data_IF_354909758047
#
_entry.id   IF_354909758047
#
_cell.length_a   1.000
_cell.length_b   1.000
_cell.length_c   1.000
_cell.angle_alpha   90.00
_cell.angle_beta   90.00
_cell.angle_gamma   90.00
#
_symmetry.space_group_name_H-M   'P 1'
#
loop_
_entity.id
_entity.type
_entity.pdbx_description
1 polymer ?
#
# COMPACT_ATOMS: atom_id res chain seq x y z
N UNK A 1 -26.40 16.13 7.82
CA UNK A 1 -25.01 15.79 8.07
C UNK A 1 -24.74 15.17 6.67
N UNK A 2 -24.14 15.66 5.61
CA UNK A 2 -23.08 14.51 4.75
C UNK A 2 -22.48 13.77 5.49
N UNK A 3 -22.47 12.61 4.92
CA UNK A 3 -21.27 11.13 5.25
C UNK A 3 -20.09 11.55 4.90
N UNK A 4 -18.99 11.12 5.30
CA UNK A 4 -17.84 11.49 4.96
C UNK A 4 -17.92 10.33 3.53
N UNK A 5 -17.23 10.43 2.91
CA UNK A 5 -16.71 9.73 1.48
C UNK A 5 -15.71 8.29 1.42
N UNK A 6 -16.55 7.25 1.18
CA UNK A 6 -15.77 6.54 1.22
C UNK A 6 -15.23 5.79 3.19
N UNK A 7 -15.85 6.12 3.95
CA UNK A 7 -16.34 6.35 5.17
C UNK A 7 -16.48 4.34 5.95
N UNK A 8 -16.58 4.01 4.67
CA UNK A 8 -17.14 2.07 4.82
C UNK A 8 -15.41 1.92 4.37
N UNK A 9 -14.51 2.49 4.08
CA UNK A 9 -13.04 2.01 3.85
C UNK A 9 -12.21 1.89 5.56
N UNK A 10 -12.85 2.59 6.35
CA UNK A 10 -12.36 2.95 7.45
C UNK A 10 -11.60 2.25 8.33
N UNK A 11 -10.39 2.22 8.63
CA UNK A 11 -9.47 1.26 9.46
C UNK A 11 -9.18 -0.21 8.33
N UNK A 12 -9.44 -0.30 7.03
CA UNK A 12 -9.65 -1.61 6.50
C UNK A 12 -8.03 -1.86 6.46
N UNK A 13 -7.06 -0.97 6.09
CA UNK A 13 -5.81 -0.85 5.89
C UNK A 13 -5.09 -0.86 7.20
N UNK A 14 -4.63 -2.32 7.42
CA UNK A 14 -3.18 -2.66 8.79
C UNK A 14 -1.70 -1.90 8.19
N UNK A 15 -1.29 -0.87 8.75
CA UNK A 15 0.07 -0.37 8.36
C UNK A 15 0.67 -0.72 9.56
N UNK A 16 1.86 -1.74 9.28
CA UNK A 16 3.17 -1.01 10.63
C UNK A 16 4.54 -0.45 10.59
N UNK A 17 4.07 0.99 11.95
CA UNK A 17 5.40 1.97 11.90
C UNK A 17 6.24 1.37 12.94
N UNK A 18 7.67 0.86 12.51
CA UNK A 18 8.47 0.60 13.14
C UNK A 18 9.91 1.65 13.16
N UNK A 19 9.26 2.44 14.27
CA UNK A 19 10.45 3.89 14.66
C UNK A 19 10.66 4.34 15.86
N UNK A 20 12.08 3.84 16.31
CA UNK A 20 12.61 4.34 17.96
C UNK A 20 12.35 5.64 18.22
N UNK A 21 12.48 6.47 17.53
CA UNK A 21 12.28 8.12 17.56
C UNK A 21 10.62 8.49 18.26
N UNK A 22 10.50 8.62 19.59
CA UNK A 22 8.88 9.11 19.81
C UNK A 22 8.19 10.47 19.00
N UNK A 23 9.14 11.25 19.07
CA UNK A 23 8.64 12.35 18.20
C UNK A 23 8.65 12.11 16.31
N UNK A 24 9.43 11.28 16.03
CA UNK A 24 9.22 11.12 14.58
C UNK A 24 8.27 10.35 14.53
N UNK A 25 7.85 9.09 15.09
CA UNK A 25 6.48 8.15 15.32
C UNK A 25 5.30 9.40 15.71
N UNK A 26 5.58 9.83 16.35
CA UNK A 26 4.03 10.90 16.22
C UNK A 26 4.01 12.28 15.33
N UNK A 27 4.89 12.53 14.70
CA UNK A 27 4.84 13.21 13.15
C UNK A 27 4.22 12.59 12.33
N UNK A 28 4.57 11.15 11.91
CA UNK A 28 3.83 10.37 11.26
C UNK A 28 2.45 10.13 11.02
N UNK A 29 2.05 9.89 12.18
CA UNK A 29 1.16 10.11 12.96
C UNK A 29 0.07 10.77 12.61
N UNK A 30 0.58 12.04 13.50
CA UNK A 30 -0.30 13.22 13.24
C UNK A 30 -0.25 13.89 11.97
N UNK A 31 0.48 13.17 11.18
CA UNK A 31 0.48 13.59 9.39
C UNK A 31 -0.45 13.16 8.96
N UNK A 32 -0.70 11.71 9.23
CA UNK A 32 -1.53 10.62 8.40
C UNK A 32 -2.63 10.37 9.57
N UNK A 33 -3.00 11.14 10.29
CA UNK A 33 -4.61 11.36 11.04
C UNK A 33 -5.80 10.94 10.44
N UNK A 34 -5.58 12.03 9.42
CA UNK A 34 -6.56 12.07 8.86
C UNK A 34 -6.84 11.06 7.53
N UNK A 35 -6.31 10.82 7.55
CA UNK A 35 -6.48 9.46 6.75
C UNK A 35 -6.96 7.77 7.27
N UNK A 36 -8.07 7.85 7.17
CA UNK A 36 -9.31 7.40 8.05
C UNK A 36 -9.30 5.83 7.72
N UNK A 37 -8.86 5.21 6.48
CA UNK A 37 -8.44 4.22 5.93
C UNK A 37 -7.43 3.17 6.74
N UNK A 38 -6.30 3.68 6.89
CA UNK A 38 -5.09 3.56 7.92
C UNK A 38 -5.40 2.97 9.55
N UNK A 39 -4.83 2.04 9.74
CA UNK A 39 -5.01 1.41 11.08
C UNK A 39 -3.34 0.97 11.64
N UNK A 40 -2.68 2.14 12.29
CA UNK A 40 -1.38 2.18 12.22
C UNK A 40 -1.43 0.68 13.37
N UNK A 41 -0.24 -0.04 13.58
CA UNK A 41 0.91 -0.47 14.99
C UNK A 41 1.54 -0.24 15.07
N UNK A 42 2.20 0.75 15.87
CA UNK A 42 3.30 1.08 16.26
C UNK A 42 4.60 0.24 17.48
N UNK A 43 5.58 0.29 16.62
CA UNK A 43 6.95 -0.54 16.69
C UNK A 43 7.88 0.57 17.56
N UNK A 44 8.42 0.42 18.73
CA UNK A 44 9.92 1.10 18.75
C UNK A 44 10.74 0.28 18.77
N UNK A 45 10.56 -1.51 18.77
CA UNK A 45 11.82 -1.95 18.32
C UNK A 45 11.41 -3.05 17.15
N UNK A 46 12.58 -3.58 16.48
CA UNK A 46 11.80 -5.09 16.05
C UNK A 46 11.32 -5.67 16.78
N UNK A 47 11.99 -6.24 17.74
CA UNK A 47 10.91 -6.99 18.82
C UNK A 47 9.94 -7.55 19.13
N UNK A 48 9.70 -5.61 19.20
CA UNK A 48 7.69 -5.80 19.11
C UNK A 48 6.81 -5.58 17.87
N UNK A 49 7.89 -5.00 16.96
CA UNK A 49 7.40 -5.33 15.61
C UNK A 49 6.70 -6.68 15.41
N UNK A 50 7.80 -7.69 15.70
CA UNK A 50 7.67 -9.31 16.00
C UNK A 50 6.23 -9.96 16.33
N UNK A 51 6.25 -9.33 17.58
CA UNK A 51 4.75 -9.60 18.51
C UNK A 51 3.87 -9.12 17.55
N UNK A 52 3.59 -8.16 16.74
CA UNK A 52 2.58 -7.87 15.91
C UNK A 52 2.40 -8.74 14.56
N UNK A 53 3.82 -8.95 13.80
CA UNK A 53 3.90 -9.78 12.68
C UNK A 53 3.45 -11.41 13.37
N UNK A 54 3.95 -11.75 14.38
CA UNK A 54 3.78 -13.10 14.75
C UNK A 54 2.14 -13.57 15.28
N UNK A 55 1.11 -12.22 15.67
CA UNK A 55 -0.27 -12.45 16.15
C UNK A 55 -0.69 -12.94 14.73
N UNK A 56 -0.28 -13.24 13.43
CA UNK A 56 -1.65 -13.29 12.15
C UNK A 56 -2.25 -12.21 12.41
N UNK A 57 -1.65 -10.79 12.29
CA UNK A 57 -2.07 -9.80 11.95
C UNK A 57 -1.59 -9.60 10.26
N UNK A 58 -2.48 -9.32 9.26
CA UNK A 58 -1.73 -9.28 8.13
C UNK A 58 -1.92 -7.46 8.29
N UNK A 59 -0.70 -7.72 7.37
CA UNK A 59 -0.01 -5.60 7.40
C UNK A 59 -0.16 -5.37 5.89
N UNK A 60 -0.10 -4.35 5.47
CA UNK A 60 -0.21 -4.24 3.98
C UNK A 60 0.81 -3.23 3.72
N UNK A 61 1.78 -2.69 4.35
CA UNK A 61 2.56 -1.90 4.30
C UNK A 61 3.53 -1.95 5.63
N UNK A 62 4.55 -2.35 6.00
CA UNK A 62 5.83 -1.76 6.78
C UNK A 62 6.42 -0.39 6.67
N UNK A 63 6.34 0.86 7.44
CA UNK A 63 6.97 1.66 7.53
C UNK A 63 8.19 1.87 8.38
N UNK A 64 10.08 1.55 7.93
CA UNK A 64 10.72 0.99 9.02
C UNK A 64 11.80 1.91 8.63
N UNK A 65 12.09 2.55 10.25
CA UNK A 65 13.65 3.22 10.59
C UNK A 65 14.68 2.29 10.37
N UNK A 66 15.68 2.64 9.87
CA UNK A 66 16.85 1.93 9.96
C UNK A 66 17.75 2.32 11.47
N UNK A 67 18.19 1.25 11.77
CA UNK A 67 19.56 1.49 13.24
C UNK A 67 18.44 0.94 14.16
N UNK A 68 17.50 0.43 14.11
CA UNK A 68 16.79 -0.70 15.20
C UNK A 68 17.20 -1.93 15.03
N UNK A 69 18.28 -2.51 16.08
CA UNK A 69 18.91 -3.67 16.10
C UNK A 69 18.71 -4.72 17.11
N UNK A 70 17.53 -4.12 17.78
CA UNK A 70 17.43 -5.14 18.97
C UNK A 70 17.50 -6.37 18.48
N UNK A 71 16.91 -7.07 17.78
CA UNK A 71 16.66 -8.01 17.06
C UNK A 71 18.08 -9.16 16.55
N UNK A 72 18.61 -9.98 17.15
CA UNK A 72 19.76 -10.64 16.77
C UNK A 72 20.79 -9.39 16.19
N UNK A 73 21.04 -8.55 16.57
CA UNK A 73 22.24 -7.34 16.13
C UNK A 73 21.65 -6.97 14.85
N UNK A 74 20.87 -7.45 14.53
CA UNK A 74 20.55 -7.02 12.64
C UNK A 74 19.66 -6.42 12.14
N UNK A 75 20.43 -4.34 12.28
CA UNK A 75 19.04 -3.37 11.47
C UNK A 75 18.12 -3.95 10.37
N UNK A 76 18.72 -4.75 9.63
CA UNK A 76 17.79 -5.27 8.33
C UNK A 76 17.18 -6.09 8.22
N UNK A 77 16.59 -6.86 9.59
CA UNK A 77 16.02 -8.16 9.96
C UNK A 77 14.69 -7.94 9.27
N UNK A 78 13.88 -7.15 9.26
CA UNK A 78 12.22 -6.94 8.68
C UNK A 78 12.66 -7.23 7.38
N UNK A 79 13.39 -6.36 6.73
CA UNK A 79 13.56 -6.90 5.38
C UNK A 79 13.80 -7.96 4.76
N UNK A 80 15.30 -8.32 4.91
CA UNK A 80 15.57 -9.92 5.06
C UNK A 80 14.40 -11.30 5.10
N UNK A 81 13.70 -10.80 6.20
CA UNK A 81 12.38 -11.87 6.32
C UNK A 81 11.43 -11.37 5.96
N UNK A 82 11.13 -10.61 5.85
CA UNK A 82 9.62 -10.21 5.58
C UNK A 82 9.09 -9.16 4.55
N UNK A 83 10.32 -8.39 3.46
CA UNK A 83 9.30 -7.67 2.46
C UNK A 83 9.37 -8.50 1.22
N UNK A 84 9.17 -9.64 1.36
CA UNK A 84 8.48 -10.26 0.18
C UNK A 84 6.89 -10.60 0.71
N UNK A 85 6.49 -10.39 1.62
CA UNK A 85 5.22 -10.66 2.19
C UNK A 85 4.96 -9.36 2.66
N UNK A 86 5.53 -8.32 3.16
CA UNK A 86 4.41 -6.72 3.69
C UNK A 86 5.87 -5.81 2.76
N UNK A 87 5.39 -5.20 1.65
CA UNK A 87 5.80 -3.80 1.13
C UNK A 87 6.51 -2.92 2.56
N UNK A 88 7.80 -2.90 1.89
CA UNK A 88 8.95 -1.76 3.50
C UNK A 88 9.31 -0.93 2.46
N UNK A 89 8.54 0.74 3.10
CA UNK A 89 9.44 2.00 2.78
C UNK A 89 10.14 2.18 3.77
N UNK A 90 11.23 2.53 3.85
CA UNK A 90 11.93 2.57 4.26
C UNK A 90 12.29 4.03 4.69
N UNK A 91 12.56 4.35 6.18
CA UNK A 91 13.04 5.91 6.33
C UNK A 91 14.24 6.08 6.77
N UNK A 92 15.33 6.58 6.57
CA UNK A 92 16.65 6.76 7.22
C UNK A 92 17.06 7.72 6.94
N UNK A 93 17.78 8.20 8.43
CA UNK A 93 18.30 9.91 8.41
C UNK A 93 19.72 9.52 8.30
N UNK A 94 20.38 8.34 7.89
CA UNK A 94 21.63 8.20 7.26
C UNK A 94 21.78 8.69 5.69
N UNK A 95 22.49 9.85 5.65
CA UNK A 95 23.02 10.23 3.95
C UNK A 95 23.89 9.19 3.26
N UNK A 96 23.93 8.13 4.13
CA UNK A 96 24.91 6.99 3.40
C UNK A 96 24.27 6.11 2.17
N UNK A 97 24.76 6.52 0.76
CA UNK A 97 24.32 5.42 0.02
C UNK A 97 24.20 4.37 -0.54
N UNK A 98 25.45 3.89 0.33
CA UNK A 98 25.71 2.29 0.40
C UNK A 98 24.42 1.42 1.28
N UNK A 99 23.96 1.92 2.19
CA UNK A 99 22.68 1.75 3.06
C UNK A 99 21.47 1.98 2.73
N UNK A 100 21.15 2.62 1.80
CA UNK A 100 20.19 2.66 0.81
C UNK A 100 20.42 1.89 -0.37
N UNK A 101 21.20 1.58 -0.67
CA UNK A 101 21.16 0.89 -1.54
C UNK A 101 21.37 -0.81 -1.08
N UNK A 102 21.94 -1.31 -0.02
CA UNK A 102 21.35 -2.17 0.64
C UNK A 102 19.78 -2.68 1.20
N UNK A 103 19.59 -1.55 1.18
CA UNK A 103 17.44 -1.34 1.22
C UNK A 103 17.01 -2.23 0.27
N UNK A 104 17.36 -1.49 -0.47
CA UNK A 104 16.61 -1.97 -1.77
C UNK A 104 17.21 -3.41 -2.18
N UNK A 105 18.37 -3.75 -2.17
CA UNK A 105 18.98 -5.17 -2.73
C UNK A 105 17.94 -6.09 -1.77
N UNK A 106 17.71 -5.59 -0.63
CA UNK A 106 16.85 -6.80 0.69
C UNK A 106 15.56 -6.42 0.26
N UNK A 107 14.82 -5.88 -0.56
CA UNK A 107 13.65 -5.84 -0.95
C UNK A 107 13.00 -4.67 -0.83
N UNK A 108 13.11 -4.22 0.16
CA UNK A 108 12.87 -1.99 0.33
C UNK A 108 12.27 -1.56 -0.81
N UNK A 109 10.97 -1.43 -0.97
CA UNK A 109 10.30 -1.35 -2.47
C UNK A 109 10.55 0.52 -2.68
N UNK A 110 10.89 1.11 -1.26
CA UNK A 110 11.64 2.67 -1.26
C UNK A 110 12.22 2.88 -0.45
N UNK A 111 13.28 3.94 -0.26
CA UNK A 111 14.22 4.30 0.55
C UNK A 111 13.94 6.17 0.50
N UNK A 112 13.39 6.52 1.67
CA UNK A 112 13.53 7.93 1.43
C UNK A 112 14.42 8.27 3.15
N UNK A 113 14.74 9.49 2.51
CA UNK A 113 16.05 10.52 3.90
C UNK A 113 14.88 11.22 4.60
N UNK A 114 15.27 11.05 6.14
CA UNK A 114 14.71 11.99 7.17
C UNK A 114 15.08 13.52 7.03
N UNK A 115 14.86 14.50 7.19
CA UNK A 115 15.17 15.62 7.73
C UNK A 115 14.65 16.50 6.71
N UNK A 116 15.40 17.70 6.38
CA UNK A 116 14.87 19.09 5.47
C UNK A 116 14.61 18.50 4.00
N UNK A 117 15.02 17.72 3.54
CA UNK A 117 14.45 17.33 2.02
C UNK A 117 13.10 15.94 2.22
N UNK A 118 12.68 15.64 3.40
CA UNK A 118 11.34 14.97 3.05
C UNK A 118 10.25 15.77 3.10
N UNK A 119 9.55 15.21 1.90
CA UNK A 119 8.45 15.63 1.45
C UNK A 119 7.40 14.60 1.41
N UNK A 120 6.38 14.88 2.45
CA UNK A 120 5.47 14.45 2.91
C UNK A 120 4.03 14.01 1.67
N UNK A 121 4.25 15.05 0.24
CA UNK A 121 3.33 14.53 -0.59
C UNK A 121 4.14 13.22 -1.26
N UNK A 122 5.36 12.85 -1.68
CA UNK A 122 6.23 11.90 -2.23
C UNK A 122 5.23 11.07 -0.95
N UNK A 123 5.79 10.79 0.04
CA UNK A 123 5.54 9.67 1.33
C UNK A 123 4.07 9.46 1.23
N UNK A 124 3.34 10.46 1.28
CA UNK A 124 2.03 9.66 0.82
C UNK A 124 1.49 8.99 -0.28
N UNK A 125 2.21 9.50 -1.17
CA UNK A 125 2.15 8.78 -2.59
C UNK A 125 2.35 7.36 -2.76
N UNK A 126 3.99 7.02 -2.18
CA UNK A 126 4.04 5.86 -2.15
C UNK A 126 3.98 4.90 -0.87
N UNK A 127 3.27 5.33 0.59
CA UNK A 127 2.58 4.88 1.08
C UNK A 127 1.26 4.18 0.20
N UNK A 128 0.70 5.00 -0.58
CA UNK A 128 -0.62 4.65 -1.20
C UNK A 128 -0.31 3.80 -2.11
N UNK A 129 1.03 3.65 -2.76
CA UNK A 129 1.26 2.88 -4.51
C UNK A 129 1.75 1.63 -3.86
N UNK A 130 2.34 1.67 -2.54
CA UNK A 130 2.87 0.16 -2.39
C UNK A 130 2.29 -0.85 -1.17
N UNK A 131 0.97 0.25 -0.44
CA UNK A 131 -0.29 -0.59 -0.07
C UNK A 131 -0.94 -1.32 -0.80
N UNK A 132 -1.40 -0.53 -2.26
CA UNK A 132 -2.43 -1.14 -3.57
C UNK A 132 -1.52 -2.27 -3.69
N UNK A 133 0.27 -2.00 -4.30
CA UNK A 133 0.61 -3.30 -4.42
C UNK A 133 1.01 -4.41 -3.56
N UNK A 134 0.93 -4.30 -1.86
CA UNK A 134 1.19 -5.15 -1.21
C UNK A 134 -0.29 -6.05 -1.38
N UNK A 135 -1.24 -5.19 -1.47
CA UNK A 135 -3.00 -6.04 -1.57
C UNK A 135 -2.76 -6.76 -3.03
N UNK A 136 -2.75 -6.63 -3.85
CA UNK A 136 -2.57 -7.14 -5.42
C UNK A 136 -1.51 -8.72 -5.44
N UNK A 137 -0.41 -8.16 -4.51
CA UNK A 137 0.63 -9.67 -4.78
C UNK A 137 0.82 -10.31 -3.32
N UNK A 138 0.27 -10.16 -2.62
CA UNK A 138 -0.08 -11.10 -1.33
C UNK A 138 -0.34 -12.71 -1.55
N UNK A 139 -0.95 -12.96 -2.31
CA UNK A 139 -1.24 -14.62 -3.20
C UNK A 139 -0.17 -15.01 -3.98
N UNK A 140 0.66 -14.00 -5.08
CA UNK A 140 1.38 -14.44 -5.47
C UNK A 140 3.07 -14.40 -4.96
N UNK A 141 3.08 -13.97 -3.97
CA UNK A 141 4.12 -13.45 -3.41
C UNK A 141 5.29 -14.73 -3.41
N UNK A 142 5.30 -15.81 -3.09
CA UNK A 142 5.99 -16.55 -3.43
C UNK A 142 6.36 -17.62 -5.03
N UNK A 143 5.56 -17.25 -5.84
CA UNK A 143 5.85 -17.28 -7.13
C UNK A 143 4.98 -16.47 -8.13
N UNK A 144 4.92 -15.10 -8.21
CA UNK A 144 4.28 -14.48 -8.99
C UNK A 144 4.84 -14.53 -10.41
N UNK A 145 3.79 -15.01 -11.28
CA UNK A 145 4.88 -14.87 -12.73
C UNK A 145 4.91 -13.64 -13.15
N UNK A 146 6.16 -13.63 -14.16
CA UNK A 146 6.54 -11.96 -14.54
C UNK A 146 5.78 -11.49 -14.79
N UNK A 147 4.66 -12.12 -15.79
CA UNK A 147 3.25 -11.47 -16.27
C UNK A 147 2.50 -10.29 -15.75
N UNK A 148 2.63 -11.53 -14.22
CA UNK A 148 1.41 -11.06 -12.98
C UNK A 148 2.33 -9.81 -12.67
N UNK A 149 3.38 -9.80 -12.46
CA UNK A 149 4.09 -8.53 -11.83
C UNK A 149 3.94 -7.36 -13.06
N UNK A 150 4.67 -7.51 -14.16
CA UNK A 150 4.02 -6.72 -15.01
C UNK A 150 2.31 -6.19 -14.94
N UNK A 151 1.67 -6.78 -15.07
CA UNK A 151 0.05 -6.55 -14.64
C UNK A 151 -0.18 -5.64 -13.95
N UNK A 152 0.05 -5.75 -12.52
CA UNK A 152 0.32 -5.03 -11.63
C UNK A 152 1.06 -3.82 -11.74
N UNK A 153 1.77 -3.50 -12.28
CA UNK A 153 2.97 -2.14 -12.63
C UNK A 153 1.98 -1.05 -14.00
N UNK A 154 1.43 -2.08 -14.52
CA UNK A 154 0.96 -1.53 -15.98
C UNK A 154 -0.44 -1.10 -15.13
N UNK A 155 -0.85 -1.51 -14.30
CA UNK A 155 -2.55 -1.30 -13.28
C UNK A 155 -1.89 0.04 -12.02
N UNK A 156 -0.98 0.05 -11.79
CA UNK A 156 -0.89 1.15 -10.82
C UNK A 156 -0.09 2.52 -11.71
N UNK A 157 0.65 2.35 -13.10
CA UNK A 157 1.01 3.47 -14.03
C UNK A 157 0.06 3.73 -15.05
N UNK A 158 -1.02 2.70 -15.46
CA UNK A 158 -1.63 3.15 -16.58
C UNK A 158 -3.10 3.83 -16.19
N UNK A 159 -3.61 3.30 -14.82
CA UNK A 159 -4.95 3.22 -14.27
C UNK A 159 -5.65 3.05 -15.43
N UNK A 160 -5.85 1.77 -16.19
CA UNK A 160 -6.88 1.15 -17.12
C UNK A 160 -8.43 1.57 -16.15
N UNK A 161 -8.78 1.62 -17.34
CA UNK A 161 -10.78 1.70 -16.98
C UNK A 161 -11.26 0.70 -16.90
N UNK A 162 -10.99 -0.13 -17.94
CA UNK A 162 -11.76 -1.89 -17.99
C UNK A 162 -10.71 -2.61 -18.69
N UNK A 163 -10.69 -3.83 -18.25
CA UNK A 163 -10.25 -4.95 -18.17
C UNK A 163 -9.38 -5.50 -19.61
N UNK A 164 -10.45 -4.76 -20.77
CA UNK A 164 -9.72 -4.64 -22.12
C UNK A 164 -9.18 -3.89 -22.23
N UNK A 165 -8.41 -2.51 -21.81
CA UNK A 165 -7.44 -1.34 -21.65
C UNK A 165 -6.24 -1.95 -21.11
N UNK A 166 -7.11 -2.71 -19.97
CA UNK A 166 -5.36 -3.43 -19.20
C UNK A 166 -4.70 -4.56 -19.60
N UNK A 167 -5.62 -5.29 -20.70
CA UNK A 167 -5.04 -6.47 -21.40
C UNK A 167 -4.04 -5.71 -22.75
N UNK A 168 -5.03 -5.05 -23.16
CA UNK A 168 -4.24 -3.99 -24.50
C UNK A 168 -2.26 -3.67 -24.14
N UNK A 169 -2.61 -3.08 -22.86
CA UNK A 169 -1.42 -2.36 -22.08
C UNK A 169 -0.60 -3.59 -22.33
N UNK A 170 -0.77 -4.65 -21.73
CA UNK A 170 0.35 -5.61 -21.66
C UNK A 170 0.27 -6.89 -23.00
N UNK A 171 -0.49 -6.02 -23.84
CA UNK A 171 -0.61 -6.91 -25.76
C UNK A 171 -1.06 -8.62 -25.80
N UNK A 172 -1.68 -8.70 -24.47
CA UNK A 172 -2.64 -10.06 -24.19
C UNK A 172 -4.32 -9.65 -24.76
N UNK A 173 -5.02 -10.88 -24.99
CA UNK A 173 -6.39 -10.50 -25.30
C UNK A 173 -6.94 -10.74 -23.71
N UNK A 174 -7.90 -9.64 -23.70
CA UNK A 174 -9.35 -9.71 -22.57
C UNK A 174 -8.89 -10.89 -21.82
N UNK A 175 -9.30 -12.12 -22.60
CA UNK A 175 -9.33 -13.38 -22.06
C UNK A 175 -7.92 -14.47 -20.99
N UNK A 176 -7.25 -13.64 -21.35
CA UNK A 176 -6.11 -13.91 -21.24
C UNK A 176 -5.50 -13.36 -19.76
N UNK A 177 -5.86 -12.19 -19.73
CA UNK A 177 -5.92 -10.85 -18.70
C UNK A 177 -6.99 -11.76 -17.44
N UNK A 178 -8.17 -11.84 -17.90
CA UNK A 178 -9.07 -12.80 -17.05
C UNK A 178 -8.51 -14.30 -16.18
N UNK A 179 -7.94 -15.00 -17.60
CA UNK A 179 -7.35 -16.01 -16.50
C UNK A 179 -5.74 -15.86 -16.14
N UNK A 180 -5.24 -15.22 -16.14
CA UNK A 180 -4.24 -15.08 -15.20
C UNK A 180 -4.05 -14.34 -14.14
N UNK A 181 -5.37 -13.26 -13.73
CA UNK A 181 -5.84 -12.75 -12.44
C UNK A 181 -6.44 -14.27 -12.03
N UNK A 182 -7.23 -14.65 -12.31
CA UNK A 182 -7.76 -15.84 -11.63
C UNK A 182 -6.96 -16.89 -11.61
N UNK A 183 -5.82 -17.86 -12.10
CA UNK A 183 -5.26 -18.68 -12.13
C UNK A 183 -3.82 -17.86 -10.64
N UNK A 184 -3.77 -17.04 -10.78
CA UNK A 184 -2.52 -16.56 -10.25
C UNK A 184 -3.11 -16.21 -8.32
N UNK A 185 -4.56 -15.60 -8.58
CA UNK A 185 -4.76 -14.48 -7.28
C UNK A 185 -5.95 -15.92 -6.98
N UNK A 186 -6.98 -16.22 -7.57
CA UNK A 186 -8.35 -16.98 -7.54
C UNK A 186 -9.46 -15.69 -7.31
N UNK A 187 -8.82 -14.31 -8.25
CA UNK A 187 -9.67 -13.67 -8.14
C UNK A 187 -9.91 -13.16 -9.87
N UNK A 188 -11.08 -12.49 -9.99
CA UNK A 188 -11.24 -11.89 -11.52
C UNK A 188 -10.53 -10.93 -11.75
N UNK A 189 -10.52 -10.45 -12.93
CA UNK A 189 -9.45 -9.43 -13.50
C UNK A 189 -10.33 -8.12 -13.32
N UNK A 190 -11.72 -8.53 -13.28
CA UNK A 190 -12.59 -6.93 -13.02
C UNK A 190 -12.54 -6.47 -11.45
N UNK A 191 -12.84 -7.45 -10.57
CA UNK A 191 -13.01 -7.68 -9.47
C UNK A 191 -11.47 -6.45 -8.81
N UNK A 192 -10.40 -7.04 -9.27
CA UNK A 192 -8.87 -6.56 -8.95
C UNK A 192 -9.04 -4.98 -9.47
N UNK A 193 -9.63 -4.85 -10.31
CA UNK A 193 -9.48 -3.38 -11.18
C UNK A 193 -10.71 -2.62 -10.59
N UNK A 194 -11.81 -2.82 -10.06
CA UNK A 194 -12.66 -2.35 -9.45
C UNK A 194 -12.00 -1.98 -7.72
N UNK A 195 -11.43 -2.59 -7.33
CA UNK A 195 -11.15 -2.41 -6.04
C UNK A 195 -9.60 -1.70 -6.31
N UNK A 196 -8.58 -1.45 -7.40
CA UNK A 196 -7.64 -0.69 -7.59
C UNK A 196 -8.24 0.82 -7.47
N UNK A 197 -9.50 1.24 -8.83
CA UNK A 197 -10.26 2.21 -8.58
C UNK A 197 -10.86 2.64 -7.73
N UNK A 198 -11.74 1.58 -6.50
CA UNK A 198 -11.80 1.98 -5.11
C UNK A 198 -10.79 2.69 -4.04
N UNK A 199 -9.75 2.25 -4.34
CA UNK A 199 -8.85 2.33 -3.35
C UNK A 199 -7.67 3.39 -3.38
N UNK A 200 -7.99 3.48 -5.30
CA UNK A 200 -7.15 4.96 -5.98
C UNK A 200 -7.93 6.46 -5.85
N UNK A 201 -9.61 6.03 -5.73
CA UNK A 201 -10.31 7.20 -5.37
C UNK A 201 -10.13 7.67 -3.89
N UNK A 202 -10.02 6.79 -2.76
CA UNK A 202 -10.17 6.94 -1.64
C UNK A 202 -8.80 7.49 -1.53
N UNK A 203 -7.35 7.01 -1.66
CA UNK A 203 -6.40 7.88 -1.38
C UNK A 203 -6.13 9.01 -2.42
N UNK A 204 -6.59 9.58 -3.70
CA UNK A 204 -7.09 10.60 -3.98
C UNK A 204 -8.03 11.80 -3.01
N UNK A 205 -9.11 11.19 -2.82
CA UNK A 205 -9.85 12.01 -1.57
C UNK A 205 -8.77 12.32 -0.66
N UNK A 206 -7.99 11.84 0.27
CA UNK A 206 -7.53 11.71 1.07
C UNK A 206 -5.74 12.29 0.82
N UNK A 207 -5.16 12.49 -0.30
CA UNK A 207 -4.27 13.07 -0.86
C UNK A 207 -4.81 14.91 -1.08
N UNK A 208 -6.12 14.69 -1.55
CA UNK A 208 -6.99 16.56 -1.64
C UNK A 208 -7.28 16.98 0.13
N UNK A 209 -7.86 16.07 0.75
CA UNK A 209 -7.77 16.53 2.26
C UNK A 209 -6.29 16.61 3.08
N UNK A 210 -5.09 16.00 3.08
CA UNK A 210 -3.92 16.61 3.58
C UNK A 210 -3.05 17.85 2.40
N UNK A 211 -3.22 17.64 1.41
CA UNK A 211 -2.44 18.99 0.57
C UNK A 211 -2.79 19.86 0.00
N UNK A 212 -4.52 20.22 -0.03
CA UNK A 212 -5.24 20.95 -0.50
C UNK A 212 -4.98 20.86 -1.93
N UNK A 213 -4.41 19.75 -2.90
CA UNK A 213 -4.11 20.44 -4.49
C UNK A 213 -4.83 19.80 -5.05
N UNK A 214 -5.86 21.11 -5.39
CA UNK A 214 -7.33 20.71 -6.36
C UNK A 214 -6.54 20.52 -7.55
N UNK A 215 -6.71 19.16 -7.91
CA UNK A 215 -6.53 18.86 -9.40
C UNK A 215 -7.54 18.81 -9.69
N UNK A 216 -8.06 19.97 -10.94
CA UNK A 216 -9.36 20.72 -11.66
C UNK A 216 -10.46 19.35 -11.58
N UNK A 217 -10.23 17.85 -11.80
CA UNK A 217 -11.40 16.83 -11.76
C UNK A 217 -11.98 16.76 -10.56
N UNK A 218 -11.40 16.68 -8.86
CA UNK A 218 -11.99 16.12 -8.09
C UNK A 218 -13.34 17.16 -7.61
N UNK A 219 -13.46 17.62 -8.12
CA UNK A 219 -14.70 17.92 -7.59
C UNK A 219 -15.85 18.31 -7.92
N UNK A 220 -16.35 17.22 -8.67
CA UNK A 220 -17.23 17.20 -9.69
C UNK A 220 -17.52 15.19 -9.95
N UNK A 221 -16.96 14.59 -9.54
CA UNK A 221 -16.79 12.62 -8.98
C UNK A 221 -17.43 12.44 -8.23
N UNK A 222 -16.83 12.95 -6.97
CA UNK A 222 -17.83 12.76 -5.48
C UNK A 222 -18.67 12.13 -5.63
N UNK A 223 -19.80 12.50 -6.36
CA UNK A 223 -21.18 12.08 -6.88
C UNK A 223 -21.31 10.70 -7.17
N UNK A 224 -19.54 9.67 -7.17
CA UNK A 224 -19.69 8.31 -7.49
C UNK A 224 -19.31 7.78 -6.33
N UNK A 225 -19.09 8.17 -4.76
CA UNK A 225 -18.94 7.46 -3.80
C UNK A 225 -20.75 6.56 -3.98
N UNK A 226 -21.79 6.69 -4.42
CA UNK A 226 -22.74 6.22 -4.84
C UNK A 226 -22.43 4.54 -5.41
N UNK A 227 -22.10 4.61 -6.37
CA UNK A 227 -21.34 3.44 -7.07
C UNK A 227 -19.78 2.60 -6.29
N UNK A 228 -19.38 3.36 -5.83
CA UNK A 228 -18.39 2.82 -4.82
C UNK A 228 -18.33 2.37 -3.59
N UNK A 229 -19.45 2.69 -2.75
CA UNK A 229 -20.23 2.20 -2.00
C UNK A 229 -21.22 0.69 -2.11
N UNK A 230 -21.96 0.99 -3.14
CA UNK A 230 -22.83 0.22 -3.95
C UNK A 230 -21.94 -1.05 -4.38
N UNK A 231 -20.58 -0.78 -4.95
CA UNK A 231 -19.47 -1.78 -4.96
C UNK A 231 -19.50 -2.44 -3.81
N UNK A 232 -18.72 -1.94 -3.09
CA UNK A 232 -17.77 -2.23 -1.68
C UNK A 232 -19.43 -3.04 -1.26
N UNK A 233 -20.33 -2.75 -0.78
CA UNK A 233 -21.54 -3.56 -0.45
C UNK A 233 -21.77 -4.86 -0.92
N UNK A 234 -21.64 -4.85 -2.27
CA UNK A 234 -22.44 -5.81 -2.71
C UNK A 234 -21.25 -7.17 -3.31
N UNK A 235 -19.80 -6.66 -2.81
CA UNK A 235 -18.56 -7.93 -3.06
C UNK A 235 -18.08 -7.56 -1.35
N UNK A 236 -18.71 -7.01 -0.26
CA UNK A 236 -18.18 -6.62 0.50
C UNK A 236 -17.19 -8.04 1.14
N UNK A 237 -17.74 -9.35 1.39
CA UNK A 237 -16.76 -10.66 1.60
C UNK A 237 -15.97 -10.80 1.13
N UNK A 238 -15.70 -10.78 -0.37
CA UNK A 238 -14.90 -10.80 -1.09
C UNK A 238 -13.61 -9.42 -1.30
N UNK A 239 -14.12 -8.32 -1.11
CA UNK A 239 -13.01 -7.39 -0.80
C UNK A 239 -12.34 -7.49 0.62
N UNK A 240 -13.42 -7.72 1.58
CA UNK A 240 -12.45 -8.50 3.30
C UNK A 240 -11.81 -9.28 3.11
N UNK A 241 -12.05 -10.60 1.94
CA UNK A 241 -10.83 -11.34 1.99
C UNK A 241 -9.73 -10.94 1.42
N UNK A 242 -9.60 -10.37 0.56
CA UNK A 242 -8.70 -9.38 -0.16
C UNK A 242 -7.78 -8.77 0.62
N UNK A 243 -8.67 -7.94 1.36
CA UNK A 243 -8.09 -7.06 2.63
C UNK A 243 -7.21 -7.56 3.98
N UNK A 244 -8.09 -8.86 4.45
CA UNK A 244 -8.10 -9.34 5.18
C UNK A 244 -6.93 -10.64 5.51
N UNK A 245 -7.08 -11.59 4.35
CA UNK A 245 -5.96 -12.70 3.83
C UNK A 245 -4.79 -12.65 3.33
#
# INVERSE_FOLDING_TARGET
MGTEPYNFLNGCLNLLLLEDDPGYQDLILEFLEPVKIFVFRKASTTSSAMQFINNNQKFHLCILDLGISDYAGDEFFILRNYADCIPCIVLTGSQSPGKGAACIQLGAKMVMEKGSRFKFDIFYSSICEHTIRGILSQKAAKKASDTLNASIDILLQRNPSTVTQWAEYLLITDRQMRNLWYNETGFGAKHILELHMLLSNAFRYYQYILFGKKDVRVTTSWQDDSRSHLFFNNHREEIEKILMN
#
